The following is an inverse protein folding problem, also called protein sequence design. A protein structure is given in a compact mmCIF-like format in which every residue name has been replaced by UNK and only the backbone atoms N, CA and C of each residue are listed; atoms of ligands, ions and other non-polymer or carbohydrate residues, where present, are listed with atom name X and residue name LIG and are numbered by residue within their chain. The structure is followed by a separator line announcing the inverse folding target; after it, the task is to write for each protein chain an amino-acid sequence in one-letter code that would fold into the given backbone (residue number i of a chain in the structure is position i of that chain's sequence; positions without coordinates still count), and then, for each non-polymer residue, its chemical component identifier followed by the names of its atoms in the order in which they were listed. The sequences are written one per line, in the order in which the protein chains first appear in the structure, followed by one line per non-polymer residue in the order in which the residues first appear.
data_IF_436546489110
#
_entry.id   IF_436546489110
#
_cell.length_a   1.000
_cell.length_b   1.000
_cell.length_c   1.000
_cell.angle_alpha   90.00
_cell.angle_beta   90.00
_cell.angle_gamma   90.00
#
_symmetry.space_group_name_H-M   'P 1'
#
loop_
_entity.id
_entity.type
_entity.pdbx_description
1 polymer ?
#
# COMPACT_ATOMS: atom_id res chain seq x y z
N UNK A 1 5.78 13.57 5.55
CA UNK A 1 4.95 12.86 4.70
C UNK A 1 4.58 11.89 5.60
N UNK A 2 3.30 11.33 5.72
CA UNK A 2 2.90 10.69 6.15
C UNK A 2 2.32 9.30 5.48
N UNK A 3 2.82 7.80 5.81
CA UNK A 3 1.67 6.73 4.80
C UNK A 3 1.64 5.84 5.36
N UNK A 4 -0.30 5.64 5.33
CA UNK A 4 -1.41 5.11 6.00
C UNK A 4 -2.29 4.57 5.07
N UNK A 5 -3.26 3.81 5.92
CA UNK A 5 -4.26 3.38 5.35
C UNK A 5 -5.62 4.20 5.53
N UNK A 6 -6.46 4.55 4.05
CA UNK A 6 -7.17 5.38 4.45
C UNK A 6 -8.72 4.64 4.51
N UNK A 7 -8.96 5.97 5.88
CA UNK A 7 -10.18 5.38 6.30
C UNK A 7 -11.71 5.08 5.76
N UNK A 8 -11.98 3.95 6.34
CA UNK A 8 -13.18 3.87 5.42
C UNK A 8 -13.27 2.41 4.50
N UNK A 9 -12.02 2.28 4.02
CA UNK A 9 -11.82 1.71 2.89
C UNK A 9 -10.40 0.49 3.47
N UNK A 10 -10.58 -0.19 4.90
CA UNK A 10 -9.48 -0.82 5.35
C UNK A 10 -9.76 -1.90 5.40
N UNK A 11 -10.80 -2.54 4.85
CA UNK A 11 -11.36 -3.86 5.37
C UNK A 11 -11.33 -4.27 6.58
N UNK A 12 -10.14 -4.62 7.30
CA UNK A 12 -9.61 -4.84 8.89
C UNK A 12 -9.85 -3.81 9.88
N UNK A 13 -10.28 -4.17 11.35
CA UNK A 13 -10.60 -3.38 11.96
C UNK A 13 -9.15 -2.41 12.65
N UNK A 14 -8.06 -3.45 12.67
CA UNK A 14 -6.69 -2.44 12.85
C UNK A 14 -6.65 -1.78 11.93
N UNK A 15 -6.41 -1.83 10.44
CA UNK A 15 -6.59 -0.93 9.85
C UNK A 15 -6.90 -0.03 9.51
N UNK A 16 -8.63 -0.13 9.91
CA UNK A 16 -9.11 1.62 10.41
C UNK A 16 -8.49 1.82 11.08
N UNK A 17 -8.59 1.45 12.49
CA UNK A 17 -8.39 2.10 13.31
C UNK A 17 -7.16 2.76 13.91
N UNK A 18 -5.97 2.27 12.68
CA UNK A 18 -4.60 3.27 12.85
C UNK A 18 -4.86 4.21 11.91
N UNK A 19 -5.80 4.45 10.69
CA UNK A 19 -5.85 4.82 9.58
C UNK A 19 -6.70 6.31 10.59
N UNK A 20 -7.60 6.29 11.78
CA UNK A 20 -8.59 6.50 12.01
C UNK A 20 -7.38 7.54 13.19
N UNK A 21 -6.76 6.98 13.57
CA UNK A 21 -6.23 7.46 14.86
C UNK A 21 -4.74 8.28 14.00
N UNK A 22 -4.39 7.72 13.05
CA UNK A 22 -3.40 8.79 12.38
C UNK A 22 -3.99 10.15 11.92
N UNK A 23 -5.13 10.17 11.34
CA UNK A 23 -5.74 11.10 10.78
C UNK A 23 -5.88 11.95 12.07
N UNK A 24 -6.55 11.65 12.89
CA UNK A 24 -6.57 12.22 14.30
C UNK A 24 -5.51 12.98 15.01
N UNK A 25 -4.57 12.29 14.79
CA UNK A 25 -2.87 12.72 15.67
C UNK A 25 -2.98 14.11 14.68
N UNK A 26 -2.94 13.93 12.95
CA UNK A 26 -2.59 14.99 12.14
C UNK A 26 -3.45 15.99 12.79
N UNK A 27 -4.31 16.11 12.73
CA UNK A 27 -5.47 17.25 12.92
C UNK A 27 -5.49 17.81 14.28
N UNK A 28 -4.94 17.40 14.92
CA UNK A 28 -4.61 18.43 16.30
C UNK A 28 -3.46 19.38 16.00
N UNK A 29 -2.54 18.87 14.76
CA UNK A 29 -1.35 19.91 14.65
C UNK A 29 -2.65 21.25 14.52
N UNK A 30 -1.53 22.26 14.23
CA UNK A 30 -2.12 23.30 13.54
C UNK A 30 -2.11 22.79 12.35
N UNK A 31 -2.78 24.02 11.47
CA UNK A 31 -3.32 23.53 9.94
C UNK A 31 -1.73 23.38 8.81
N UNK A 32 -1.37 24.65 9.35
CA UNK A 32 0.07 24.84 8.40
C UNK A 32 1.58 23.97 8.91
N UNK A 33 1.33 23.17 9.90
CA UNK A 33 2.12 21.91 10.06
C UNK A 33 1.85 20.97 9.73
N UNK A 34 0.55 20.51 9.50
CA UNK A 34 -0.32 19.36 8.54
C UNK A 34 0.67 18.62 7.84
N UNK A 35 1.59 17.44 7.91
CA UNK A 35 2.49 17.12 6.83
C UNK A 35 0.96 16.70 6.57
N UNK A 36 1.52 15.87 4.77
CA UNK A 36 1.14 15.48 3.74
C UNK A 36 0.57 13.99 4.20
N UNK A 37 -0.43 13.34 3.60
CA UNK A 37 -1.13 12.05 4.03
C UNK A 37 -1.28 11.55 2.46
N UNK A 38 -0.29 9.86 2.20
CA UNK A 38 -0.69 9.27 1.24
C UNK A 38 -1.11 8.08 1.89
N UNK A 39 -2.41 7.87 1.40
CA UNK A 39 -3.29 6.40 1.99
C UNK A 39 -3.54 5.44 1.17
N UNK A 40 -3.62 4.09 1.76
CA UNK A 40 -3.72 3.10 0.54
C UNK A 40 -5.00 2.30 1.11
N UNK A 41 -6.01 2.07 0.01
CA UNK A 41 -6.97 1.78 0.28
C UNK A 41 -7.24 0.18 -0.49
N UNK A 42 -8.34 -1.07 0.22
CA UNK A 42 -7.88 -2.18 0.21
C UNK A 42 -9.62 -2.42 0.02
N UNK A 43 -10.35 -1.50 -0.14
CA UNK A 43 -12.26 -2.15 -0.30
C UNK A 43 -12.20 -2.14 -2.13
N UNK A 44 -13.15 -3.22 -2.35
CA UNK A 44 -13.26 -3.59 -3.61
C UNK A 44 -13.90 -2.23 -4.47
N UNK A 45 -14.43 -1.53 -3.53
CA UNK A 45 -15.05 -0.46 -4.25
C UNK A 45 -14.31 0.72 -4.12
N UNK A 46 -12.88 0.72 -3.68
CA UNK A 46 -12.18 2.10 -3.97
C UNK A 46 -11.80 2.87 -4.93
N UNK A 47 -12.18 2.43 -6.03
CA UNK A 47 -11.80 3.01 -7.35
C UNK A 47 -13.06 3.80 -7.46
N UNK A 48 -14.37 2.87 -7.53
CA UNK A 48 -15.94 3.43 -7.54
C UNK A 48 -15.91 4.76 -6.80
N UNK A 49 -15.89 4.78 -5.53
CA UNK A 49 -16.00 6.09 -4.98
C UNK A 49 -15.19 6.98 -4.56
N UNK A 50 -13.47 6.60 -4.87
CA UNK A 50 -12.57 7.39 -4.59
C UNK A 50 -11.81 8.13 -5.97
N UNK A 51 -12.41 7.53 -7.15
CA UNK A 51 -11.61 7.53 -8.10
C UNK A 51 -10.43 7.11 -8.30
N UNK A 52 -9.46 7.59 -9.60
CA UNK A 52 -8.06 7.18 -9.71
C UNK A 52 -6.83 7.07 -8.22
N UNK A 53 -5.79 6.76 -7.79
CA UNK A 53 -5.29 6.89 -7.13
C UNK A 53 -3.55 8.00 -8.00
N UNK A 54 -3.86 8.97 -7.17
CA UNK A 54 -2.98 9.89 -7.18
C UNK A 54 -1.51 9.92 -7.30
N UNK A 55 -1.26 8.70 -6.83
CA UNK A 55 0.71 8.45 -6.69
C UNK A 55 0.74 7.54 -7.29
N UNK A 56 1.20 7.02 -8.06
CA UNK A 56 1.87 5.79 -8.52
C UNK A 56 2.85 6.01 -9.24
N UNK A 57 3.88 4.25 -8.39
CA UNK A 57 5.36 4.68 -8.15
C UNK A 57 5.53 2.78 -8.67
N UNK A 58 6.63 2.79 -9.49
CA UNK A 58 7.19 1.82 -10.27
C UNK A 58 8.60 1.74 -9.20
N UNK A 59 8.19 0.23 -8.05
CA UNK A 59 9.50 0.22 -7.36
C UNK A 59 10.25 -1.00 -7.73
N UNK A 60 10.10 -1.63 -9.22
CA UNK A 60 10.82 -2.91 -9.43
C UNK A 60 12.33 -3.06 -9.72
N UNK A 61 13.01 -1.74 -9.57
CA UNK A 61 14.08 -1.24 -8.76
C UNK A 61 14.92 -2.25 -7.51
N UNK A 62 13.81 -1.71 -7.01
CA UNK A 62 13.85 -2.45 -4.95
C UNK A 62 13.44 -3.74 -5.01
N UNK A 63 12.37 -4.83 -6.06
CA UNK A 63 12.13 -5.85 -6.13
C UNK A 63 12.90 -6.84 -4.82
N UNK A 64 14.24 -7.22 -4.87
CA UNK A 64 14.85 -7.79 -4.40
C UNK A 64 15.14 -7.55 -2.38
N UNK A 65 14.65 -6.35 -2.17
CA UNK A 65 14.75 -5.91 -0.80
C UNK A 65 13.55 -6.38 -0.56
N UNK A 66 12.46 -5.66 -1.19
CA UNK A 66 11.15 -5.79 -0.79
C UNK A 66 10.89 -7.33 -0.47
N UNK A 67 11.01 -8.13 -1.71
CA UNK A 67 11.03 -9.48 -1.41
C UNK A 67 11.91 -10.15 -0.56
N UNK A 68 12.70 -10.13 0.04
CA UNK A 68 13.44 -10.43 1.23
C UNK A 68 12.86 -10.21 2.41
N UNK A 69 12.32 -8.87 2.47
CA UNK A 69 11.39 -8.62 3.47
C UNK A 69 10.50 -9.24 3.88
N UNK A 70 9.52 -9.60 2.85
CA UNK A 70 8.12 -10.49 3.22
C UNK A 70 8.36 -11.90 2.87
N UNK A 71 9.73 -12.46 2.91
CA UNK A 71 10.61 -13.67 3.25
C UNK A 71 10.83 -13.82 4.46
N UNK A 72 11.36 -12.89 5.07
CA UNK A 72 11.77 -12.79 6.94
C UNK A 72 10.19 -12.90 7.60
N UNK A 73 9.30 -12.43 7.30
CA UNK A 73 7.99 -12.75 8.47
C UNK A 73 7.01 -14.02 8.05
N UNK A 74 7.81 -15.22 7.74
CA UNK A 74 6.94 -16.34 7.34
C UNK A 74 6.36 -16.96 7.80
N UNK A 75 5.80 -16.93 9.21
CA UNK A 75 4.97 -17.34 9.54
C UNK A 75 3.34 -16.24 8.84
N UNK A 76 3.92 -15.55 8.44
CA UNK A 76 2.16 -14.66 7.79
C UNK A 76 2.10 -14.54 6.35
N UNK A 77 3.79 -14.83 5.78
CA UNK A 77 3.78 -14.68 4.59
C UNK A 77 4.19 -15.81 3.44
N UNK A 78 4.77 -17.09 4.05
CA UNK A 78 4.12 -18.76 3.64
C UNK A 78 4.19 -18.59 2.34
N UNK A 79 2.02 -18.54 2.50
CA UNK A 79 1.73 -18.72 1.10
C UNK A 79 1.51 -17.91 -0.06
N UNK A 80 2.10 -16.71 0.65
CA UNK A 80 2.18 -15.49 -0.80
C UNK A 80 3.62 -15.82 -0.93
N UNK A 81 4.37 -15.92 0.00
CA UNK A 81 5.77 -16.38 -0.98
C UNK A 81 5.53 -17.50 -2.05
N UNK A 82 4.86 -18.76 -1.49
CA UNK A 82 4.81 -19.77 -2.51
C UNK A 82 4.15 -19.31 -3.66
N UNK A 83 2.77 -18.16 -3.84
CA UNK A 83 2.65 -17.74 -4.76
C UNK A 83 3.43 -17.39 -5.91
N UNK A 84 4.12 -16.36 -5.23
CA UNK A 84 4.76 -15.42 -5.81
C UNK A 84 5.87 -16.46 -6.31
N UNK A 85 6.56 -17.16 -5.95
CA UNK A 85 7.27 -18.62 -6.24
C UNK A 85 7.07 -18.83 -7.39
N UNK A 86 5.79 -19.57 -7.57
CA UNK A 86 5.03 -20.13 -8.31
C UNK A 86 5.14 -19.46 -9.96
N UNK A 87 4.56 -17.80 -9.64
CA UNK A 87 4.08 -17.51 -10.12
C UNK A 87 5.64 -16.65 -11.12
N UNK A 88 7.27 -16.81 -10.13
CA UNK A 88 8.19 -16.50 -10.98
C UNK A 88 8.83 -17.91 -11.76
N UNK A 89 8.35 -18.80 -12.21
CA UNK A 89 9.10 -19.93 -12.58
C UNK A 89 9.21 -19.68 -13.89
N UNK A 90 8.50 -19.02 -15.00
CA UNK A 90 8.48 -18.53 -16.33
C UNK A 90 9.78 -18.16 -17.08
N UNK A 91 9.84 -17.71 -18.19
CA UNK A 91 11.51 -17.10 -18.92
C UNK A 91 11.33 -15.60 -18.17
N UNK A 92 12.80 -14.95 -18.39
CA UNK A 92 12.77 -13.99 -18.06
C UNK A 92 12.06 -12.78 -18.10
N UNK A 93 11.02 -13.14 -19.16
CA UNK A 93 10.18 -12.15 -19.42
C UNK A 93 8.56 -11.91 -18.84
N UNK A 94 8.39 -13.60 -18.48
CA UNK A 94 7.47 -13.59 -17.64
C UNK A 94 7.98 -12.97 -15.81
N UNK A 95 8.85 -13.60 -15.78
CA UNK A 95 9.35 -12.72 -14.42
C UNK A 95 9.52 -11.37 -14.81
N UNK A 96 9.80 -10.87 -14.95
CA UNK A 96 10.24 -9.40 -15.24
C UNK A 96 8.85 -8.88 -14.72
N UNK A 97 7.78 -9.14 -15.92
CA UNK A 97 6.21 -8.47 -15.71
C UNK A 97 5.42 -9.16 -14.63
N UNK A 98 5.78 -10.38 -13.83
CA UNK A 98 5.43 -10.76 -12.59
C UNK A 98 6.04 -9.79 -11.36
N UNK A 99 7.39 -9.60 -11.39
CA UNK A 99 8.03 -8.45 -10.42
C UNK A 99 7.32 -6.89 -10.97
N UNK A 100 6.99 -6.60 -12.08
CA UNK A 100 6.48 -5.56 -12.58
C UNK A 100 5.52 -5.29 -11.97
N UNK A 101 4.09 -6.78 -11.80
CA UNK A 101 3.04 -6.27 -10.97
C UNK A 101 2.90 -6.23 -9.48
N UNK A 102 4.09 -6.61 -8.66
CA UNK A 102 4.01 -6.58 -7.57
C UNK A 102 4.52 -5.25 -6.98
N UNK A 103 5.25 -4.76 -8.33
CA UNK A 103 6.37 -3.50 -7.84
C UNK A 103 5.55 -2.48 -8.20
N UNK A 104 4.60 -2.17 -9.17
CA UNK A 104 3.13 -1.08 -8.40
C UNK A 104 2.99 -0.51 -7.67
N UNK A 105 3.14 0.35 -6.78
CA UNK A 105 2.71 1.08 -5.55
C UNK A 105 1.53 1.93 -5.61
N UNK A 106 0.74 2.06 -5.32
CA UNK A 106 -0.34 3.05 -5.19
C UNK A 106 -1.37 3.95 -4.74
N UNK A 107 -1.14 4.89 -4.83
CA UNK A 107 -1.61 5.74 -2.97
C UNK A 107 -2.69 6.65 -3.52
N UNK A 108 -3.60 7.04 -2.51
CA UNK A 108 -4.57 8.39 -2.66
C UNK A 108 -3.60 9.49 -2.20
N UNK A 109 -4.10 10.57 -2.15
CA UNK A 109 -3.54 12.03 -1.60
C UNK A 109 -4.85 11.98 -0.62
N UNK A 110 -4.70 11.98 0.86
CA UNK A 110 -5.77 11.95 1.93
C UNK A 110 -6.19 13.17 2.25
N UNK A 111 -7.33 14.17 1.80
CA UNK A 111 -7.32 15.44 2.18
C UNK A 111 -7.92 15.06 3.63
N UNK A 112 -7.40 15.79 4.82
CA UNK A 112 -8.18 16.55 5.56
C UNK A 112 -9.40 17.27 5.53
N UNK A 113 -10.29 16.90 6.12
CA UNK A 113 -11.66 18.52 5.65
C UNK A 113 -11.43 18.54 7.19
N UNK A 114 -11.54 20.37 7.00
CA UNK A 114 -11.44 21.11 8.19
C UNK A 114 -13.02 21.22 8.85
#
# INVERSE_FOLDING_TARGET
LIITYYPGYCVHPDHEALAEATVTAVTRLPKEKRPRIHAQAFSKDHLANLGDRDVILDTSAFWDVKYRAIQAHKTQTAMRVEQVENALAGTPEERAAVIKTFSIEALYEYKILD
#
